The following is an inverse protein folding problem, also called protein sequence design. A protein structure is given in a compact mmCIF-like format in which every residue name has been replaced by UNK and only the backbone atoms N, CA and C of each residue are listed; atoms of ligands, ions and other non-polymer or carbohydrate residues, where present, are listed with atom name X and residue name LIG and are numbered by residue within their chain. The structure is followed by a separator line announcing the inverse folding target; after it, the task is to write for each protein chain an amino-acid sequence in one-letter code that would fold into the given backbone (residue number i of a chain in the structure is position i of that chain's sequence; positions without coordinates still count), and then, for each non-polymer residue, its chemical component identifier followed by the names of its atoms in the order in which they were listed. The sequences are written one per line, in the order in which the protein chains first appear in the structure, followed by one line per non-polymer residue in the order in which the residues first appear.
data_IF_817492125169
#
_entry.id   IF_817492125169
#
_cell.length_a   1.000
_cell.length_b   1.000
_cell.length_c   1.000
_cell.angle_alpha   90.00
_cell.angle_beta   90.00
_cell.angle_gamma   90.00
#
_symmetry.space_group_name_H-M   'P 1'
#
loop_
_entity.id
_entity.type
_entity.pdbx_description
1 polymer ?
#
# COMPACT_ATOMS: atom_id res chain seq x y z
N UNK A 1 -16.54 -1.40 -8.01
CA UNK A 1 -16.94 -2.50 -6.84
C UNK A 1 -16.23 -1.58 -5.18
N UNK A 2 -17.57 -1.53 -4.29
CA UNK A 2 -17.82 -0.34 -3.48
C UNK A 2 -15.66 0.01 -2.73
N UNK A 3 -15.30 1.00 -2.28
CA UNK A 3 -14.29 1.18 -1.99
C UNK A 3 -14.85 1.60 -0.81
N UNK A 4 -14.95 0.42 0.20
CA UNK A 4 -15.02 0.98 2.01
C UNK A 4 -13.84 1.18 2.39
N UNK A 5 -13.84 2.51 2.67
CA UNK A 5 -12.84 3.31 2.83
C UNK A 5 -12.76 3.86 4.47
N UNK A 6 -12.52 2.91 5.09
CA UNK A 6 -12.22 2.80 6.45
C UNK A 6 -10.83 3.87 7.18
N UNK A 7 -12.05 4.77 8.35
CA UNK A 7 -11.06 5.70 8.48
C UNK A 7 -9.68 4.57 9.69
N UNK A 8 -8.53 5.10 9.82
CA UNK A 8 -7.19 4.76 10.69
C UNK A 8 -6.90 6.06 11.42
N UNK A 9 -7.11 6.04 12.78
CA UNK A 9 -6.92 7.00 13.61
C UNK A 9 -5.37 6.63 14.57
N UNK A 10 -4.48 7.62 14.63
CA UNK A 10 -2.92 6.79 15.09
C UNK A 10 -2.66 8.06 16.20
N UNK A 11 -2.67 7.51 17.44
CA UNK A 11 -2.03 8.79 18.07
C UNK A 11 -0.54 8.51 17.48
N UNK A 12 0.23 9.57 17.20
CA UNK A 12 1.80 9.67 17.41
C UNK A 12 2.38 10.91 18.05
N UNK A 13 3.34 11.12 18.42
CA UNK A 13 4.14 11.75 19.08
C UNK A 13 4.55 13.04 18.04
N UNK A 14 4.28 14.45 18.70
CA UNK A 14 4.32 15.67 17.76
C UNK A 14 5.57 15.62 16.97
N UNK A 15 6.85 15.28 17.72
CA UNK A 15 8.47 15.21 17.19
C UNK A 15 8.31 14.25 15.95
N UNK A 16 8.05 13.09 16.24
CA UNK A 16 7.96 11.91 15.01
C UNK A 16 7.06 12.45 13.91
N UNK A 17 6.30 13.10 14.61
CA UNK A 17 4.77 13.65 13.23
C UNK A 17 5.60 14.65 12.21
N UNK A 18 6.55 15.60 12.86
CA UNK A 18 6.51 16.79 12.24
C UNK A 18 8.09 16.25 11.28
N UNK A 19 9.25 15.27 11.99
CA UNK A 19 9.86 15.09 11.20
C UNK A 19 9.76 13.64 10.08
N UNK A 20 8.16 13.06 9.95
CA UNK A 20 7.59 12.28 9.18
C UNK A 20 7.00 12.63 8.17
N UNK A 21 6.77 14.28 8.69
CA UNK A 21 5.98 14.97 7.62
C UNK A 21 7.17 15.43 6.41
N UNK A 22 8.00 16.50 7.00
CA UNK A 22 9.09 17.01 6.49
C UNK A 22 9.70 15.92 5.60
N UNK A 23 9.89 14.63 5.96
CA UNK A 23 10.74 13.32 4.99
C UNK A 23 9.91 13.09 3.91
N UNK A 24 8.21 13.15 4.18
CA UNK A 24 7.39 13.14 3.19
C UNK A 24 7.21 14.32 2.36
N UNK A 25 7.41 15.24 2.55
CA UNK A 25 7.15 16.43 1.96
C UNK A 25 8.59 16.45 1.16
N UNK A 26 9.36 15.95 1.54
CA UNK A 26 11.10 16.12 0.84
C UNK A 26 10.84 15.20 -0.32
N UNK A 27 10.22 14.02 -0.60
CA UNK A 27 10.01 13.69 -1.49
C UNK A 27 8.24 13.50 -2.36
N UNK A 28 7.73 14.68 -2.36
CA UNK A 28 6.39 14.80 -2.54
C UNK A 28 5.39 13.82 -2.05
N UNK A 29 5.49 13.56 -1.38
CA UNK A 29 4.35 12.54 -0.70
C UNK A 29 3.78 12.87 0.47
N UNK A 30 2.37 12.24 0.65
CA UNK A 30 1.47 12.75 1.30
C UNK A 30 1.72 11.13 2.34
N UNK A 31 2.01 11.97 3.83
CA UNK A 31 1.94 10.79 5.15
C UNK A 31 0.91 9.68 4.54
N UNK A 32 -0.27 9.61 4.58
CA UNK A 32 -1.49 8.83 4.07
C UNK A 32 -1.24 7.98 2.74
N UNK A 33 -0.31 8.23 2.13
CA UNK A 33 0.24 7.44 1.02
C UNK A 33 1.44 6.41 1.07
N UNK A 34 2.14 7.04 2.42
CA UNK A 34 3.15 6.14 3.04
C UNK A 34 2.83 4.88 3.84
N UNK A 35 2.15 5.70 4.83
CA UNK A 35 1.52 4.53 5.74
C UNK A 35 0.67 3.69 5.04
N UNK A 36 -0.26 3.94 3.72
CA UNK A 36 -1.19 2.81 2.88
C UNK A 36 -0.13 1.94 2.55
N UNK A 37 1.04 2.69 1.97
CA UNK A 37 1.93 1.21 1.41
C UNK A 37 2.85 0.55 2.37
N UNK A 38 3.34 1.30 3.90
CA UNK A 38 3.92 0.21 4.94
C UNK A 38 2.68 -0.68 5.34
N UNK A 39 1.37 -0.83 5.13
CA UNK A 39 0.38 -1.34 5.63
C UNK A 39 0.31 -3.05 4.79
N UNK A 40 0.77 -2.39 3.36
CA UNK A 40 0.50 -3.17 1.91
C UNK A 40 1.79 -4.05 2.44
N UNK A 41 2.57 -3.73 2.89
CA UNK A 41 4.40 -4.03 2.64
C UNK A 41 4.11 -5.03 3.65
N UNK A 42 3.36 -4.75 5.16
CA UNK A 42 4.16 -5.21 6.27
C UNK A 42 2.69 -6.14 6.06
N UNK A 43 1.82 -6.35 5.60
CA UNK A 43 0.66 -7.63 5.07
C UNK A 43 1.24 -8.26 3.96
N UNK A 44 1.99 -8.18 3.61
CA UNK A 44 2.69 -8.95 2.22
C UNK A 44 3.74 -9.83 3.17
N UNK A 45 4.81 -9.14 3.82
CA UNK A 45 5.88 -9.50 5.07
C UNK A 45 5.14 -10.83 5.97
N UNK A 46 4.25 -10.68 6.54
CA UNK A 46 3.73 -11.44 7.26
C UNK A 46 2.82 -12.43 6.72
N UNK A 47 2.57 -12.80 5.24
CA UNK A 47 1.85 -13.08 4.64
C UNK A 47 0.23 -13.54 5.03
N UNK A 48 -0.24 -12.37 5.26
CA UNK A 48 -1.32 -11.94 5.54
C UNK A 48 -2.09 -11.84 4.32
N UNK A 49 -3.25 -13.03 3.79
CA UNK A 49 -3.90 -12.65 2.63
C UNK A 49 -5.43 -11.93 2.74
N UNK A 50 -5.79 -11.09 2.21
CA UNK A 50 -6.58 -9.95 2.59
C UNK A 50 -7.10 -9.90 1.32
N UNK A 51 -8.82 -9.92 1.62
CA UNK A 51 -9.38 -9.74 0.00
C UNK A 51 -9.90 -9.38 -0.78
N UNK A 52 -8.83 -7.55 -0.43
CA UNK A 52 -8.78 -6.30 -1.54
C UNK A 52 -7.30 -6.71 -2.44
N UNK A 53 -6.78 -7.66 -1.75
CA UNK A 53 -5.22 -8.03 -2.67
C UNK A 53 -5.66 -7.97 -4.18
N UNK A 54 -5.28 -6.46 -4.88
CA UNK A 54 -5.70 -6.61 -5.97
C UNK A 54 -4.61 -7.19 -6.70
N UNK A 55 -4.62 -7.98 -7.28
CA UNK A 55 -4.24 -9.09 -7.90
C UNK A 55 -3.62 -8.66 -8.89
N UNK A 56 -2.22 -7.84 -9.21
CA UNK A 56 -1.72 -7.86 -9.90
C UNK A 56 -1.81 -8.68 -11.01
N UNK A 57 -2.42 -8.05 -12.44
CA UNK A 57 -2.02 -9.27 -13.50
C UNK A 57 -0.51 -9.11 -13.51
N UNK A 58 -0.02 -10.00 -13.22
CA UNK A 58 1.40 -10.18 -14.12
C UNK A 58 1.30 -10.38 -15.63
N UNK A 59 1.58 -9.61 -15.98
CA UNK A 59 1.44 -10.05 -17.76
C UNK A 59 2.31 -11.48 -18.37
N UNK A 60 1.88 -12.24 -17.54
CA UNK A 60 3.03 -13.72 -17.89
C UNK A 60 2.35 -15.18 -18.26
N UNK A 61 0.69 -14.30 -18.37
CA UNK A 61 -0.22 -15.47 -18.99
C UNK A 61 -0.04 -15.55 -20.55
N UNK A 62 -0.12 -14.34 -21.57
CA UNK A 62 -0.47 -14.28 -22.95
C UNK A 62 0.83 -15.21 -23.62
N UNK A 63 1.72 -16.24 -23.10
CA UNK A 63 2.00 -16.89 -24.06
C UNK A 63 2.17 -18.56 -24.46
N UNK A 64 1.19 -19.01 -24.07
CA UNK A 64 1.02 -19.82 -24.23
C UNK A 64 -0.61 -20.61 -24.96
N UNK A 65 -0.94 -19.83 -25.49
CA UNK A 65 -2.12 -19.61 -26.76
C UNK A 65 -2.06 -20.25 -27.97
N UNK A 66 -0.39 -20.06 -28.52
CA UNK A 66 -0.54 -19.95 -29.91
C UNK A 66 0.50 -21.41 -30.15
N UNK A 67 -0.38 -22.56 -30.25
CA UNK A 67 0.20 -24.01 -30.87
C UNK A 67 -1.14 -24.63 -30.79
N UNK A 68 -1.95 -24.76 -31.77
CA UNK A 68 -2.89 -25.74 -31.98
C UNK A 68 -3.08 -25.49 -33.71
#
# INVERSE_FOLDING_TARGET
METKSARLTILIDPVKKQAFDELCASQDLTPSQVIRQLIRQYLDDHHIDYATKVKKRTPQDDRASAEK
#
